data_IF_813827329283
#
_entry.id   IF_813827329283
#
_cell.length_a   1.000
_cell.length_b   1.000
_cell.length_c   1.000
_cell.angle_alpha   90.00
_cell.angle_beta   90.00
_cell.angle_gamma   90.00
#
_symmetry.space_group_name_H-M   'P 1'
#
loop_
_entity.id
_entity.type
_entity.pdbx_description
1 polymer ?
#
# COMPACT_ATOMS: atom_id res chain seq x y z
N UNK A 1 -17.63 5.76 14.32
CA UNK A 1 -17.13 4.69 13.39
C UNK A 1 -15.89 3.97 13.26
N UNK A 2 -15.67 2.55 13.94
CA UNK A 2 -14.22 1.45 13.86
C UNK A 2 -13.59 1.75 12.25
N UNK A 3 -12.52 2.18 12.37
CA UNK A 3 -11.30 2.38 11.24
C UNK A 3 -11.89 1.18 10.28
N UNK A 4 -12.04 -0.44 10.75
CA UNK A 4 -12.43 -1.23 10.01
C UNK A 4 -13.78 -1.03 9.25
N UNK A 5 -15.07 -0.62 10.17
CA UNK A 5 -16.51 -0.46 9.72
C UNK A 5 -16.43 0.37 8.28
N UNK A 6 -15.19 1.63 8.57
CA UNK A 6 -15.30 2.81 7.64
C UNK A 6 -14.60 2.37 6.28
N UNK A 7 -13.90 1.57 6.62
CA UNK A 7 -13.14 0.85 5.04
C UNK A 7 -14.09 -0.35 4.57
N UNK A 8 -14.77 -0.75 5.27
CA UNK A 8 -15.75 -1.66 4.89
C UNK A 8 -16.88 -0.76 3.88
N UNK A 9 -17.19 0.45 4.43
CA UNK A 9 -18.50 1.13 3.96
C UNK A 9 -17.80 2.04 2.51
N UNK A 10 -16.19 2.01 2.97
CA UNK A 10 -15.55 2.82 1.58
C UNK A 10 -15.83 1.57 0.22
N UNK A 11 -15.15 0.44 0.16
CA UNK A 11 -15.29 -0.19 -0.48
C UNK A 11 -16.77 -0.73 -0.81
N UNK A 12 -17.94 -0.95 0.03
CA UNK A 12 -19.20 -1.05 -0.49
C UNK A 12 -19.74 0.23 -1.26
N UNK A 13 -19.51 1.87 -0.98
CA UNK A 13 -20.12 2.60 -1.63
C UNK A 13 -19.11 2.62 -3.02
N UNK A 14 -17.75 2.34 -3.44
CA UNK A 14 -17.30 2.04 -4.79
C UNK A 14 -17.50 1.08 -5.59
N UNK A 15 -18.20 -0.12 -5.04
CA UNK A 15 -19.09 -1.35 -5.78
C UNK A 15 -20.51 -0.58 -6.15
N UNK A 16 -21.18 0.12 -5.63
CA UNK A 16 -22.17 1.13 -5.63
C UNK A 16 -21.64 1.97 -7.01
N UNK A 17 -20.83 2.84 -6.68
CA UNK A 17 -20.49 3.67 -7.96
C UNK A 17 -20.03 2.89 -9.14
N UNK A 18 -19.82 2.18 -9.23
CA UNK A 18 -19.80 0.78 -10.26
C UNK A 18 -20.77 0.81 -11.34
N UNK A 19 -22.06 1.11 -10.38
CA UNK A 19 -23.48 0.93 -11.64
C UNK A 19 -23.85 2.00 -11.85
N UNK A 20 -23.01 3.13 -11.15
CA UNK A 20 -23.87 4.51 -12.05
C UNK A 20 -22.91 4.40 -13.38
N UNK A 21 -23.63 6.10 -14.27
CA UNK A 21 -23.01 6.45 -15.18
C UNK A 21 -21.56 6.47 -14.83
N UNK A 22 -20.21 5.99 -15.76
CA UNK A 22 -18.84 6.59 -15.57
C UNK A 22 -18.13 7.06 -16.38
N UNK A 23 -18.92 7.01 -17.67
CA UNK A 23 -18.17 7.14 -18.93
C UNK A 23 -19.69 8.18 -19.96
N UNK A 24 -19.55 9.51 -20.05
CA UNK A 24 -20.24 9.84 -21.32
C UNK A 24 -19.41 10.36 -22.64
N UNK A 25 -20.02 10.04 -23.49
CA UNK A 25 -19.50 10.66 -25.01
C UNK A 25 -20.47 11.55 -25.38
N UNK A 26 -20.19 12.28 -25.99
CA UNK A 26 -21.08 14.11 -26.22
C UNK A 26 -20.69 14.45 -27.54
N UNK A 27 -21.09 14.52 -28.51
CA UNK A 27 -21.33 15.44 -29.82
C UNK A 27 -21.98 17.02 -29.81
N UNK A 28 -20.92 17.93 -30.51
CA UNK A 28 -22.03 19.03 -30.08
C UNK A 28 -22.55 19.63 -29.37
N UNK A 29 -22.23 19.27 -28.03
CA UNK A 29 -22.82 19.50 -26.86
C UNK A 29 -24.05 18.70 -26.46
N UNK A 30 -24.73 18.02 -27.00
CA UNK A 30 -25.52 17.34 -26.63
C UNK A 30 -25.14 15.53 -26.36
N UNK A 31 -25.54 14.81 -25.84
CA UNK A 31 -25.48 13.68 -24.93
C UNK A 31 -26.01 12.23 -25.92
N UNK A 32 -25.11 12.24 -26.43
CA UNK A 32 -25.58 10.94 -27.42
C UNK A 32 -25.22 9.69 -26.46
N UNK A 33 -24.61 9.36 -25.53
CA UNK A 33 -24.74 8.24 -25.06
C UNK A 33 -23.98 8.31 -23.55
N UNK A 34 -24.37 7.74 -22.31
CA UNK A 34 -23.68 7.36 -21.33
C UNK A 34 -23.94 6.08 -20.96
N UNK A 35 -22.67 5.31 -20.32
CA UNK A 35 -22.44 3.54 -20.08
C UNK A 35 -21.73 4.19 -18.43
N UNK A 36 -22.68 2.77 -17.86
CA UNK A 36 -22.01 2.70 -16.59
C UNK A 36 -20.86 1.56 -16.76
N UNK A 37 -20.30 1.27 -15.06
CA UNK A 37 -19.36 0.60 -15.45
C UNK A 37 -19.51 -0.93 -15.39
N UNK A 38 -20.96 -1.68 -15.36
CA UNK A 38 -21.36 -2.39 -15.52
C UNK A 38 -21.73 -2.57 -16.97
N UNK A 39 -22.36 -1.51 -17.75
CA UNK A 39 -22.98 -1.60 -18.88
C UNK A 39 -21.25 -1.99 -20.03
N UNK A 40 -20.80 -1.02 -19.57
CA UNK A 40 -19.02 -1.55 -20.08
C UNK A 40 -18.95 -2.85 -19.91
N UNK A 41 -18.82 -3.49 -18.89
CA UNK A 41 -18.35 -4.78 -18.58
C UNK A 41 -19.05 -5.85 -19.31
N UNK A 42 -20.73 -5.47 -19.38
CA UNK A 42 -21.03 -6.78 -20.53
C UNK A 42 -21.44 -6.54 -21.94
N UNK A 43 -20.55 -5.66 -22.18
CA UNK A 43 -20.25 -5.16 -23.42
C UNK A 43 -21.76 -4.29 -24.23
N UNK A 44 -22.60 -4.27 -23.66
CA UNK A 44 -23.53 -3.80 -24.67
C UNK A 44 -23.35 -2.44 -24.83
N UNK A 45 -22.24 -1.70 -24.09
CA UNK A 45 -21.51 -0.84 -24.69
C UNK A 45 -21.50 -0.46 -26.50
N UNK A 46 -20.66 -1.74 -26.37
CA UNK A 46 -20.37 -2.11 -27.93
C UNK A 46 -21.31 -2.02 -28.96
N UNK A 47 -22.60 -2.95 -28.60
CA UNK A 47 -23.61 -2.61 -29.33
C UNK A 47 -24.33 -1.32 -29.34
N UNK A 48 -24.42 -0.61 -28.79
CA UNK A 48 -24.80 1.15 -28.87
C UNK A 48 -23.70 2.00 -29.41
N UNK A 49 -22.68 1.94 -29.67
CA UNK A 49 -21.36 2.43 -30.16
C UNK A 49 -21.57 2.00 -31.37
N UNK A 50 -21.86 0.59 -32.23
CA UNK A 50 -22.13 0.29 -33.56
C UNK A 50 -23.40 0.92 -33.84
N UNK A 51 -24.64 0.57 -33.28
CA UNK A 51 -25.84 1.41 -33.70
C UNK A 51 -25.89 3.00 -33.78
N UNK A 52 -24.68 3.25 -33.24
CA UNK A 52 -24.35 4.74 -33.40
C UNK A 52 -23.48 5.31 -34.77
N UNK A 53 -22.77 4.39 -35.21
CA UNK A 53 -21.81 4.32 -36.55
C UNK A 53 -20.58 4.68 -35.88
N UNK A 54 -20.60 4.37 -34.76
CA UNK A 54 -18.92 3.78 -33.89
C UNK A 54 -18.56 2.95 -33.69
N UNK A 55 -17.72 2.09 -34.49
CA UNK A 55 -17.15 0.98 -34.32
C UNK A 55 -15.90 0.58 -33.57
N UNK A 56 -15.39 0.21 -32.65
CA UNK A 56 -14.35 0.40 -31.64
C UNK A 56 -13.84 -0.54 -31.90
N UNK A 57 -12.29 -1.21 -32.15
CA UNK A 57 -11.60 -2.27 -32.23
C UNK A 57 -11.92 -3.55 -31.25
N UNK A 58 -11.97 -4.68 -31.58
CA UNK A 58 -12.04 -5.88 -30.80
C UNK A 58 -11.28 -6.02 -29.19
N UNK A 59 -9.66 -5.73 -29.64
CA UNK A 59 -8.78 -5.60 -29.11
C UNK A 59 -8.59 -4.29 -28.29
N UNK A 60 -9.43 -3.11 -27.89
CA UNK A 60 -9.76 -1.93 -27.18
C UNK A 60 -10.98 -2.85 -26.13
N UNK A 61 -12.26 -3.26 -26.85
CA UNK A 61 -13.01 -3.82 -26.29
C UNK A 61 -12.08 -4.83 -25.22
N UNK A 62 -11.90 -5.86 -25.75
CA UNK A 62 -11.09 -6.97 -24.46
C UNK A 62 -10.38 -6.33 -23.28
N UNK A 63 -9.23 -5.28 -24.05
CA UNK A 63 -8.51 -4.40 -22.79
C UNK A 63 -9.27 -3.39 -21.71
N UNK A 64 -10.13 -3.24 -22.15
CA UNK A 64 -11.34 -2.02 -21.46
C UNK A 64 -12.38 -3.05 -20.36
N UNK A 65 -12.60 -3.84 -20.77
CA UNK A 65 -13.47 -4.98 -20.00
C UNK A 65 -12.87 -5.67 -19.14
N UNK A 66 -11.32 -6.25 -19.83
CA UNK A 66 -10.72 -6.99 -18.56
C UNK A 66 -10.09 -5.68 -17.33
N UNK A 67 -9.54 -4.39 -17.61
CA UNK A 67 -9.76 -3.44 -16.57
C UNK A 67 -10.68 -3.03 -15.63
N UNK A 68 -11.94 -3.31 -16.43
CA UNK A 68 -12.65 -2.69 -15.41
C UNK A 68 -13.68 -3.48 -14.50
N UNK A 69 -13.12 -5.32 -15.12
CA UNK A 69 -13.46 -6.77 -14.15
C UNK A 69 -12.58 -6.63 -13.08
N UNK A 70 -11.33 -6.18 -13.09
CA UNK A 70 -10.55 -6.06 -12.39
C UNK A 70 -10.23 -5.36 -11.31
N UNK A 71 -11.21 -3.98 -11.79
CA UNK A 71 -11.38 -2.85 -10.49
C UNK A 71 -12.21 -3.54 -9.51
N UNK A 72 -13.46 -4.20 -10.01
CA UNK A 72 -14.48 -4.70 -9.83
C UNK A 72 -14.58 -6.00 -8.74
N UNK A 73 -13.39 -6.80 -9.19
CA UNK A 73 -13.28 -7.51 -8.47
C UNK A 73 -12.45 -7.12 -7.18
N UNK A 74 -11.40 -6.12 -7.21
CA UNK A 74 -10.76 -5.59 -6.23
C UNK A 74 -11.53 -5.19 -5.11
N UNK A 75 -12.65 -4.38 -5.70
CA UNK A 75 -13.47 -3.81 -4.79
C UNK A 75 -14.32 -4.97 -3.93
N UNK A 76 -14.76 -6.06 -4.55
CA UNK A 76 -15.34 -7.04 -4.02
C UNK A 76 -14.81 -7.89 -2.74
N UNK A 77 -12.88 -7.97 -3.85
CA UNK A 77 -12.11 -8.85 -2.50
C UNK A 77 -12.05 -7.92 -1.20
N UNK A 78 -11.97 -6.54 -1.32
CA UNK A 78 -11.58 -5.95 -0.47
C UNK A 78 -12.83 -5.32 1.00
N UNK A 79 -14.31 -5.68 -0.16
CA UNK A 79 -15.49 -5.58 0.91
C UNK A 79 -15.53 -6.94 1.79
N UNK A 80 -15.33 -8.18 1.26
CA UNK A 80 -15.41 -9.35 1.81
C UNK A 80 -14.37 -10.11 2.63
N UNK A 81 -12.98 -9.45 2.24
CA UNK A 81 -11.89 -9.56 3.23
C UNK A 81 -11.75 -8.87 4.58
N UNK A 82 -12.82 -7.80 4.52
CA UNK A 82 -13.01 -6.89 5.55
C UNK A 82 -13.72 -7.55 6.16
N UNK A 83 -14.27 -8.48 6.30
CA UNK A 83 -15.35 -9.75 7.17
C UNK A 83 -14.56 -11.28 7.90
N UNK A 84 -12.99 -10.88 7.17
CA UNK A 84 -12.01 -12.10 7.87
C UNK A 84 -11.95 -11.57 9.10
N UNK A 85 -11.60 -12.66 9.78
CA UNK A 85 -11.51 -12.64 11.59
C UNK A 85 -9.66 -12.26 11.42
N UNK A 86 -8.93 -11.06 11.49
CA UNK A 86 -8.10 -10.10 11.84
C UNK A 86 -6.90 -10.49 12.60
N UNK A 87 -6.12 -11.68 11.46
CA UNK A 87 -4.96 -12.04 11.24
C UNK A 87 -4.24 -11.30 10.67
N UNK A 88 -4.45 -11.35 9.17
CA UNK A 88 -3.87 -10.90 8.27
C UNK A 88 -4.29 -10.00 6.79
N UNK A 89 -5.33 -9.60 7.45
CA UNK A 89 -6.38 -8.71 6.02
C UNK A 89 -5.51 -7.41 6.06
N UNK A 90 -5.45 -6.89 6.73
CA UNK A 90 -4.52 -5.42 6.53
C UNK A 90 -3.75 -4.96 5.62
N UNK A 91 -3.16 -6.07 4.66
CA UNK A 91 -1.90 -5.77 4.05
C UNK A 91 -3.03 -6.28 2.55
N UNK A 92 -4.25 -7.04 2.31
CA UNK A 92 -4.65 -7.51 1.32
C UNK A 92 -5.27 -6.12 0.68
N UNK A 93 -5.61 -5.26 1.94
CA UNK A 93 -6.66 -4.49 1.83
C UNK A 93 -5.88 -3.21 1.61
N UNK A 94 -4.75 -2.94 2.08
CA UNK A 94 -3.51 -1.71 1.50
C UNK A 94 -3.14 -1.92 -0.33
N UNK A 95 -3.04 -3.14 -0.82
CA UNK A 95 -2.68 -3.88 -2.22
C UNK A 95 -4.08 -3.58 -2.97
N UNK A 96 -5.08 -3.79 -2.73
CA UNK A 96 -6.53 -4.01 -3.95
C UNK A 96 -6.67 -2.71 -3.48
N UNK A 97 -6.83 -1.60 -2.98
CA UNK A 97 -6.82 -0.11 -3.09
C UNK A 97 -5.68 0.39 -3.95
N UNK A 98 -4.67 0.10 -3.84
CA UNK A 98 -3.50 1.12 -4.18
C UNK A 98 -3.43 0.65 -5.60
N UNK A 99 -3.50 -1.03 -6.41
CA UNK A 99 -3.60 -1.25 -7.53
C UNK A 99 -5.09 -0.81 -8.09
N UNK A 100 -6.30 -0.93 -7.89
CA UNK A 100 -7.63 -0.13 -7.95
C UNK A 100 -7.28 1.21 -8.35
N UNK A 101 -6.34 2.05 -7.72
CA UNK A 101 -5.84 3.30 -7.78
C UNK A 101 -5.43 3.74 -9.01
N UNK A 102 -3.93 2.87 -9.51
CA UNK A 102 -3.23 2.78 -10.80
C UNK A 102 -3.75 2.72 -11.80
N UNK A 103 -5.07 1.90 -11.52
CA UNK A 103 -5.97 1.41 -12.87
C UNK A 103 -6.52 2.44 -13.32
N UNK A 104 -7.49 2.87 -12.10
CA UNK A 104 -8.56 4.06 -12.59
C UNK A 104 -7.63 5.19 -13.13
N UNK A 105 -6.45 5.41 -12.17
CA UNK A 105 -5.06 6.80 -13.02
C UNK A 105 -5.33 6.32 -14.26
N UNK A 106 -4.82 4.64 -14.79
CA UNK A 106 -4.15 4.67 -16.02
C UNK A 106 -5.48 4.49 -16.77
N UNK A 107 -6.33 4.35 -16.79
CA UNK A 107 -8.01 4.48 -17.48
C UNK A 107 -7.90 6.17 -17.50
N UNK A 108 -8.20 6.96 -16.70
CA UNK A 108 -8.29 8.04 -16.80
C UNK A 108 -7.47 8.75 -17.76
N UNK A 109 -6.34 8.52 -18.20
CA UNK A 109 -5.40 9.18 -18.79
C UNK A 109 -5.47 8.37 -20.22
N UNK A 110 -5.63 7.01 -20.14
CA UNK A 110 -5.86 6.03 -21.83
C UNK A 110 -7.09 5.62 -22.51
N UNK A 111 -8.10 5.67 -21.87
CA UNK A 111 -9.10 5.73 -22.20
C UNK A 111 -9.27 7.12 -23.41
N UNK A 112 -9.48 8.17 -23.09
CA UNK A 112 -9.60 9.02 -24.33
C UNK A 112 -8.55 8.66 -25.31
N UNK A 113 -7.63 8.51 -25.02
CA UNK A 113 -6.25 8.81 -25.91
C UNK A 113 -6.87 7.34 -27.30
N UNK A 114 -7.21 6.24 -26.51
CA UNK A 114 -7.67 5.18 -27.10
C UNK A 114 -8.87 5.24 -27.94
N UNK A 115 -9.84 5.87 -27.12
CA UNK A 115 -11.09 6.10 -28.06
C UNK A 115 -10.95 7.31 -29.60
N UNK A 116 -10.07 8.22 -29.08
CA UNK A 116 -9.89 8.89 -30.46
C UNK A 116 -8.76 8.33 -31.71
N UNK A 117 -8.14 7.73 -31.54
CA UNK A 117 -6.94 6.62 -32.00
C UNK A 117 -8.36 5.85 -32.66
N UNK A 118 -9.10 5.42 -32.05
CA UNK A 118 -10.23 4.23 -32.68
C UNK A 118 -11.34 5.10 -34.12
N UNK A 119 -11.53 5.85 -33.24
CA UNK A 119 -12.85 7.06 -33.88
C UNK A 119 -11.70 7.24 -35.57
N UNK A 120 -10.36 7.94 -35.67
CA UNK A 120 -9.67 8.28 -36.40
C UNK A 120 -9.08 7.32 -37.34
N UNK A 121 -9.02 5.94 -37.01
CA UNK A 121 -9.30 4.37 -37.78
C UNK A 121 -10.64 3.72 -38.11
N UNK A 122 -11.44 4.01 -38.14
CA UNK A 122 -12.57 3.21 -38.00
C UNK A 122 -13.72 3.55 -38.97
N UNK A 123 -13.14 4.90 -40.00
CA UNK A 123 -13.78 5.48 -41.00
C UNK A 123 -13.82 4.61 -42.20
N UNK A 124 -15.04 3.55 -42.05
CA UNK A 124 -15.23 3.00 -43.18
C UNK A 124 -16.72 3.04 -43.73
N UNK A 125 -16.90 3.85 -44.22
CA UNK A 125 -18.13 4.27 -44.86
C UNK A 125 -19.24 5.25 -44.82
N UNK A 126 -18.90 6.62 -44.31
CA UNK A 126 -19.58 7.88 -44.43
C UNK A 126 -18.80 8.84 -44.29
N UNK A 127 -18.44 10.00 -45.08
CA UNK A 127 -18.04 10.84 -45.52
C UNK A 127 -17.90 11.96 -44.79
N UNK A 128 -19.11 12.13 -44.05
CA UNK A 128 -19.56 12.80 -43.34
C UNK A 128 -19.21 12.66 -41.95
N UNK A 129 -19.06 11.53 -41.21
CA UNK A 129 -18.51 10.86 -39.52
C UNK A 129 -17.03 11.99 -39.42
N UNK A 130 -15.50 11.89 -40.67
CA UNK A 130 -15.06 12.55 -40.74
C UNK A 130 -14.73 14.11 -40.12
N UNK A 131 -15.76 14.71 -40.55
CA UNK A 131 -16.10 16.11 -40.36
C UNK A 131 -16.64 15.75 -39.00
N UNK A 132 -16.99 15.51 -38.56
CA UNK A 132 -17.77 15.35 -37.04
C UNK A 132 -16.89 15.20 -35.71
N UNK A 133 -15.75 14.07 -35.85
CA UNK A 133 -14.60 13.93 -35.27
C UNK A 133 -14.09 14.89 -34.39
N UNK A 134 -14.34 16.41 -34.53
CA UNK A 134 -13.73 17.39 -33.64
C UNK A 134 -14.39 18.02 -32.46
N UNK A 135 -15.83 17.06 -32.93
CA UNK A 135 -16.60 17.72 -32.05
C UNK A 135 -17.42 16.27 -31.17
N UNK A 136 -16.45 15.60 -30.76
CA UNK A 136 -16.28 14.44 -29.85
C UNK A 136 -15.74 14.53 -28.80
N UNK A 137 -16.72 14.48 -27.82
CA UNK A 137 -15.89 14.70 -26.25
C UNK A 137 -16.43 13.64 -25.32
N UNK A 138 -14.85 13.09 -24.70
CA UNK A 138 -14.95 12.14 -23.91
C UNK A 138 -15.31 12.49 -22.33
N UNK A 139 -16.02 12.40 -21.71
CA UNK A 139 -15.92 12.83 -20.59
C UNK A 139 -16.64 11.67 -19.45
N UNK A 140 -15.39 11.62 -18.22
CA UNK A 140 -16.09 10.94 -17.53
C UNK A 140 -16.80 11.49 -16.88
N UNK A 141 -17.95 10.99 -15.88
CA UNK A 141 -18.94 11.20 -15.21
C UNK A 141 -18.29 10.91 -13.65
N UNK A 142 -19.02 11.78 -12.81
CA UNK A 142 -18.70 11.33 -11.24
C UNK A 142 -18.78 10.63 -10.33
N UNK A 143 -19.42 9.79 -10.70
CA UNK A 143 -19.17 8.35 -9.91
C UNK A 143 -17.27 7.87 -10.22
N UNK A 144 -17.28 7.94 -11.61
CA UNK A 144 -16.04 7.75 -12.20
C UNK A 144 -14.39 8.69 -10.34
N UNK A 145 -14.89 9.68 -10.68
CA UNK A 145 -13.95 10.45 -10.35
C UNK A 145 -14.13 10.07 -8.52
N UNK A 146 -15.38 9.84 -8.18
CA UNK A 146 -15.80 9.56 -6.48
C UNK A 146 -15.03 8.56 -6.25
N UNK A 147 -15.24 7.46 -7.40
CA UNK A 147 -14.17 5.64 -7.00
C UNK A 147 -13.10 5.59 -6.62
N UNK A 148 -12.50 6.86 -7.78
CA UNK A 148 -10.99 7.15 -7.77
C UNK A 148 -10.48 7.99 -6.39
N UNK A 149 -11.45 9.48 -6.03
CA UNK A 149 -10.99 9.66 -4.40
C UNK A 149 -10.81 8.64 -3.65
N UNK A 150 -12.04 7.69 -3.70
CA UNK A 150 -12.39 6.49 -2.49
C UNK A 150 -11.27 6.05 -2.12
N UNK A 151 -10.88 5.45 -3.73
CA UNK A 151 -9.71 4.30 -3.50
C UNK A 151 -8.28 4.95 -3.04
N UNK A 152 -7.69 5.99 -3.79
CA UNK A 152 -6.84 7.17 -2.88
C UNK A 152 -6.93 7.58 -1.61
N UNK A 153 -8.42 7.57 -0.87
CA UNK A 153 -8.24 7.58 0.27
C UNK A 153 -8.28 6.81 0.92
N UNK A 154 -8.83 5.27 0.60
CA UNK A 154 -8.72 4.42 1.31
C UNK A 154 -6.96 3.72 1.22
N UNK A 155 -6.28 3.90 0.30
CA UNK A 155 -5.10 3.97 -0.17
C UNK A 155 -4.12 4.55 1.00
N UNK A 156 -4.63 5.34 1.08
CA UNK A 156 -3.63 6.92 2.29
C UNK A 156 -4.37 6.30 3.52
N UNK A 157 -5.48 5.80 4.23
CA UNK A 157 -5.61 5.50 5.45
C UNK A 157 -5.22 3.95 5.56
N UNK A 158 -5.22 3.21 4.54
CA UNK A 158 -4.49 1.97 5.04
C UNK A 158 -3.06 2.10 5.53
N UNK A 159 -2.39 2.83 4.37
CA UNK A 159 -0.63 3.04 4.81
C UNK A 159 -0.43 3.78 5.80
N UNK A 160 -1.67 5.03 6.55
CA UNK A 160 -0.93 5.78 7.46
C UNK A 160 -1.89 4.56 9.01
N UNK A 161 -2.52 3.44 8.99
CA UNK A 161 -3.08 2.52 9.69
C UNK A 161 -1.59 1.59 9.70
N UNK A 162 -0.83 1.39 8.77
CA UNK A 162 0.56 0.44 8.79
C UNK A 162 1.44 0.84 9.54
N UNK A 163 2.27 2.62 9.32
CA UNK A 163 2.76 3.39 10.20
C UNK A 163 2.67 3.54 11.31
N UNK A 164 1.06 3.54 11.81
CA UNK A 164 0.70 3.50 13.16
C UNK A 164 1.63 1.97 13.79
N UNK A 165 1.41 1.38 13.17
CA UNK A 165 1.85 -0.64 13.45
C UNK A 165 3.09 -0.16 13.42
N UNK A 166 3.83 -0.06 12.77
CA UNK A 166 5.33 -0.39 12.85
C UNK A 166 5.60 0.79 13.84
N UNK A 167 5.31 1.70 14.27
CA UNK A 167 5.95 2.62 14.94
C UNK A 167 5.39 2.13 16.46
N UNK A 168 4.41 1.66 16.85
CA UNK A 168 3.92 0.85 17.90
C UNK A 168 4.65 -0.70 18.11
N UNK A 169 4.95 -1.55 17.14
CA UNK A 169 5.99 -2.74 17.09
C UNK A 169 7.49 -2.33 17.35
N UNK A 170 7.89 -0.69 17.09
CA UNK A 170 8.81 -0.42 17.18
C UNK A 170 9.51 0.12 18.99
N UNK A 171 8.26 0.64 19.28
CA UNK A 171 8.17 1.15 20.32
C UNK A 171 8.20 0.05 21.64
N UNK A 172 7.19 -0.79 21.06
CA UNK A 172 7.22 -2.85 22.32
C UNK A 172 8.79 -3.04 22.30
N UNK A 173 9.59 -3.34 21.26
CA UNK A 173 10.81 -3.55 20.74
C UNK A 173 11.38 -2.88 21.56
N UNK A 174 11.50 -1.41 22.27
CA UNK A 174 12.30 -0.93 22.77
C UNK A 174 12.55 -0.63 24.14
N UNK A 175 10.56 -1.10 24.71
CA UNK A 175 10.42 -1.34 25.87
C UNK A 175 10.93 -3.00 26.38
N UNK A 176 11.28 -3.62 25.84
CA UNK A 176 11.63 -5.66 26.11
C UNK A 176 12.96 -5.58 26.25
N UNK A 177 13.57 -4.50 25.95
CA UNK A 177 15.19 -4.14 26.04
C UNK A 177 15.45 -4.82 27.43
N UNK A 178 16.48 -5.77 28.26
CA UNK A 178 16.52 -6.05 29.20
C UNK A 178 17.48 -4.95 30.04
N UNK A 179 16.90 -4.47 31.05
CA UNK A 179 17.82 -3.65 31.70
C UNK A 179 19.04 -4.21 31.63
N UNK A 180 19.98 -3.15 30.76
CA UNK A 180 21.16 -3.96 30.12
C UNK A 180 21.94 -3.95 31.66
N UNK A 181 22.81 -4.91 32.28
CA UNK A 181 23.32 -5.04 33.10
C UNK A 181 24.28 -4.06 33.57
N UNK A 182 24.09 -3.15 34.06
CA UNK A 182 25.03 -1.74 34.25
C UNK A 182 26.19 -2.56 34.69
N UNK A 183 26.97 -2.71 33.80
CA UNK A 183 28.28 -2.82 34.33
C UNK A 183 29.26 -1.52 34.45
N UNK A 184 28.44 -1.42 36.40
CA UNK A 184 29.32 -0.90 37.17
C UNK A 184 30.42 -1.86 37.53
N UNK A 185 31.42 -1.54 37.27
CA UNK A 185 32.47 -2.53 38.30
C UNK A 185 32.51 -1.88 39.74
N UNK A 186 31.12 -2.65 40.75
CA UNK A 186 31.72 -2.28 42.02
C UNK A 186 32.57 -3.49 42.22
N UNK A 187 33.54 -3.18 42.00
CA UNK A 187 34.88 -3.60 42.74
C UNK A 187 34.83 -2.84 44.49
N UNK A 188 34.37 -4.20 45.25
CA UNK A 188 34.77 -3.69 46.82
C UNK A 188 35.82 -3.62 46.81
N UNK A 189 36.27 -2.59 47.52
CA UNK A 189 37.39 -1.70 47.80
C UNK A 189 38.22 -2.26 49.07
N UNK A 190 37.06 -3.23 49.53
CA UNK A 190 37.91 -4.14 50.91
C UNK A 190 38.87 -5.17 50.49
N UNK A 191 39.06 -5.53 49.20
CA UNK A 191 39.81 -6.74 48.57
C UNK A 191 40.68 -6.21 46.89
N UNK A 192 41.39 -4.90 47.57
CA UNK A 192 42.24 -4.53 46.71
C UNK A 192 44.14 -5.17 47.61
N UNK A 193 44.60 -5.27 46.93
CA UNK A 193 46.19 -5.10 46.71
C UNK A 193 47.01 -4.34 46.31
N UNK A 194 47.96 -2.96 47.05
CA UNK A 194 48.51 -2.34 46.33
C UNK A 194 49.88 -2.74 46.02
N UNK A 195 50.15 -2.61 44.65
CA UNK A 195 51.42 -2.74 44.24
C UNK A 195 52.88 -1.80 45.02
N UNK A 196 53.72 -2.62 45.35
CA UNK A 196 54.47 -1.84 46.15
C UNK A 196 55.75 -0.62 45.22
N UNK A 197 55.58 -1.34 44.12
CA UNK A 197 56.53 -0.71 42.99
C UNK A 197 55.80 0.79 42.46
N UNK A 198 54.44 0.60 42.35
CA UNK A 198 53.75 1.34 41.74
C UNK A 198 52.71 2.11 42.35
N UNK A 199 51.90 1.65 43.56
CA UNK A 199 50.72 1.72 44.55
C UNK A 199 49.59 1.37 43.56
N UNK A 200 49.58 1.10 42.59
CA UNK A 200 48.52 0.51 42.12
C UNK A 200 47.28 -0.53 42.59
N UNK A 201 46.32 -0.25 42.91
CA UNK A 201 45.01 -1.51 43.48
C UNK A 201 45.07 -2.74 42.58
N UNK A 202 45.49 -3.67 42.91
CA UNK A 202 45.52 -4.91 42.11
C UNK A 202 44.38 -5.74 42.97
N UNK A 203 43.22 -6.43 42.01
CA UNK A 203 42.85 -7.38 43.15
C UNK A 203 43.48 -8.65 43.85
N UNK A 204 42.98 -8.81 44.66
CA UNK A 204 43.42 -10.42 45.39
C UNK A 204 43.59 -11.44 44.57
N UNK A 205 44.97 -12.40 44.31
CA UNK A 205 45.38 -13.08 43.78
C UNK A 205 45.72 -13.04 42.54
N UNK A 206 46.12 -11.41 42.31
CA UNK A 206 47.21 -10.76 40.87
C UNK A 206 48.53 -11.96 41.78
N UNK A 207 49.23 -11.99 40.71
CA UNK A 207 50.71 -12.55 40.37
C UNK A 207 51.44 -11.79 40.25
N UNK A 208 51.15 -10.55 39.74
CA UNK A 208 51.66 -9.63 39.20
C UNK A 208 50.94 -8.28 39.26
N UNK A 209 51.47 -7.46 39.34
CA UNK A 209 50.59 -5.65 39.11
C UNK A 209 50.62 -5.74 37.52
N UNK A 210 49.24 -5.30 37.42
CA UNK A 210 48.93 -4.97 36.14
C UNK A 210 48.75 -3.67 35.30
N UNK A 211 50.07 -2.83 36.28
CA UNK A 211 50.49 -1.30 35.46
C UNK A 211 51.69 -1.33 35.27
N UNK A 212 52.17 -1.96 36.21
CA UNK A 212 53.79 -1.84 35.99
C UNK A 212 54.66 -3.53 35.92
N UNK A 213 53.97 -4.79 35.95
CA UNK A 213 54.28 -6.01 35.77
C UNK A 213 55.00 -6.62 36.89
N UNK A 214 55.24 -5.87 38.27
CA UNK A 214 55.97 -6.18 39.55
C UNK A 214 55.16 -7.21 39.95
N UNK A 215 56.23 -8.09 40.48
CA UNK A 215 55.37 -9.20 41.16
C UNK A 215 55.15 -8.66 42.32
N UNK A 216 53.90 -9.54 42.73
CA UNK A 216 52.98 -9.53 43.83
C UNK A 216 53.28 -10.38 44.62
N UNK A 217 54.02 -10.63 45.89
CA UNK A 217 54.09 -11.77 46.45
C UNK A 217 53.11 -11.93 47.20
N UNK A 218 52.35 -13.45 47.10
CA UNK A 218 51.51 -14.06 48.50
C UNK A 218 51.81 -15.00 49.00
N UNK A 219 52.08 -15.55 50.16
CA UNK A 219 51.86 -16.04 50.74
C UNK A 219 50.88 -17.80 50.75
N UNK A 220 51.20 -18.14 50.45
CA UNK A 220 50.13 -18.97 49.56
C UNK A 220 49.65 -19.96 50.99
N UNK A 221 48.31 -19.95 51.22
CA UNK A 221 47.76 -20.68 52.33
C UNK A 221 47.10 -22.14 51.84
N UNK A 222 47.89 -23.13 52.90
CA UNK A 222 46.79 -24.52 52.00
C UNK A 222 46.32 -25.18 53.19
N UNK A 223 44.94 -25.59 52.44
CA UNK A 223 43.84 -26.25 53.27
C UNK A 223 42.56 -25.78 52.43
N UNK A 224 42.46 -27.92 51.67
CA UNK A 224 41.57 -28.59 51.57
C UNK A 224 42.08 -29.82 51.10
N UNK A 225 41.83 -30.90 51.81
CA UNK A 225 42.02 -32.54 51.83
C UNK A 225 40.77 -33.09 52.18
N UNK A 226 39.92 -33.32 51.51
CA UNK A 226 39.11 -34.86 51.82
C UNK A 226 38.16 -35.09 50.74
#
# INVERSE_FOLDING_TARGET
MNKKSLVKLLFLVMIVMFLFPWVLVSCGGEKIMSATGFQIETGQYATVMKTNGFAASQNFQIILRTILFIVLFLSVIGFFVGFAPDEDGDMTLAFSSSFQSLILVGLYIGAPIAFYNEISQGSTSSSEIAAMSGFIHFEFQPAFYLTLLLSLGCTFLCFAVLREQDAKDAALLTTDAPPRPSLSPTVDSSSLLFCPSCGYGNPKGSKFCLKCGTALTVPDDPAKKS
#
